data_IF_918127759815
#
_entry.id   IF_918127759815
#
_cell.length_a   1.000
_cell.length_b   1.000
_cell.length_c   1.000
_cell.angle_alpha   90.00
_cell.angle_beta   90.00
_cell.angle_gamma   90.00
#
_symmetry.space_group_name_H-M   'P 1'
#
loop_
_entity.id
_entity.type
_entity.pdbx_description
1 polymer ?
#
# COMPACT_ATOMS: atom_id res chain seq x y z
N UNK A 1 -0.12 23.09 6.57
CA UNK A 1 -0.56 22.28 5.09
C UNK A 1 0.77 21.98 4.16
N UNK A 2 1.26 21.19 3.81
CA UNK A 2 1.88 20.92 3.19
C UNK A 2 1.84 21.38 1.74
N UNK A 3 2.96 22.15 1.12
CA UNK A 3 3.05 23.09 -0.13
C UNK A 3 1.88 22.20 -1.12
N UNK A 4 1.45 22.76 -1.97
CA UNK A 4 0.94 22.01 -3.55
C UNK A 4 2.28 21.55 -3.93
N UNK A 5 2.99 19.96 -3.83
CA UNK A 5 4.11 19.75 -4.94
C UNK A 5 3.69 19.89 -5.88
N UNK A 6 3.82 20.49 -6.88
CA UNK A 6 4.38 20.61 -8.16
C UNK A 6 4.29 19.36 -9.04
N UNK A 7 3.63 19.06 -9.80
CA UNK A 7 3.94 17.96 -10.40
C UNK A 7 4.97 17.98 -11.70
N UNK A 8 6.06 17.52 -11.71
CA UNK A 8 7.08 17.23 -12.90
C UNK A 8 6.69 16.53 -14.26
N UNK A 9 6.97 17.06 -14.93
CA UNK A 9 6.19 16.78 -16.99
C UNK A 9 6.73 15.54 -16.87
N UNK A 10 7.42 14.77 -16.42
CA UNK A 10 7.31 13.06 -16.34
C UNK A 10 5.61 12.58 -15.44
N UNK A 11 5.50 13.46 -14.44
CA UNK A 11 4.70 12.65 -13.85
C UNK A 11 3.21 13.10 -14.49
N UNK A 12 3.05 14.56 -15.11
CA UNK A 12 1.94 15.31 -15.84
C UNK A 12 2.04 13.74 -17.12
N UNK A 13 2.90 13.87 -17.57
CA UNK A 13 3.00 12.65 -19.13
C UNK A 13 2.45 11.50 -18.37
N UNK A 14 3.15 10.60 -17.22
CA UNK A 14 2.54 9.25 -16.60
C UNK A 14 0.92 9.45 -16.50
N UNK A 15 0.08 10.58 -15.94
CA UNK A 15 -0.76 10.50 -15.71
C UNK A 15 -1.62 10.92 -16.80
N UNK A 16 -1.79 11.22 -18.12
CA UNK A 16 -2.00 11.75 -19.54
C UNK A 16 -2.29 10.15 -20.15
N UNK A 17 -0.95 9.14 -20.15
CA UNK A 17 -0.69 7.96 -20.01
C UNK A 17 -2.17 7.44 -19.54
N UNK A 18 -2.04 7.30 -18.33
CA UNK A 18 -2.69 6.38 -17.90
C UNK A 18 -4.46 6.83 -17.25
N UNK A 19 -4.56 8.30 -18.19
CA UNK A 19 -6.60 8.86 -18.27
C UNK A 19 -7.11 7.83 -19.32
N UNK A 20 -5.88 7.50 -20.67
CA UNK A 20 -6.12 6.49 -21.40
C UNK A 20 -6.36 5.13 -21.97
N UNK A 21 -6.18 4.93 -20.59
CA UNK A 21 -6.10 3.10 -19.81
C UNK A 21 -7.48 2.85 -19.43
N UNK A 22 -7.99 1.89 -20.07
CA UNK A 22 -9.47 1.28 -19.94
C UNK A 22 -9.15 -0.06 -18.77
N UNK A 23 -7.91 -0.35 -19.16
CA UNK A 23 -7.50 -1.83 -18.22
C UNK A 23 -6.07 -1.18 -17.59
N UNK A 24 -6.02 -2.33 -16.44
CA UNK A 24 -5.09 -2.38 -15.67
C UNK A 24 -3.89 -2.32 -16.31
N UNK A 25 -3.09 -1.82 -16.29
CA UNK A 25 -1.37 -1.69 -16.51
C UNK A 25 -0.55 -2.24 -15.48
N UNK A 26 0.49 -3.06 -16.15
CA UNK A 26 1.20 -3.83 -15.00
C UNK A 26 2.58 -2.50 -15.51
N UNK A 27 3.50 -2.82 -14.34
CA UNK A 27 4.10 -1.48 -13.93
C UNK A 27 5.61 -1.68 -15.43
N UNK A 28 5.46 -2.74 -15.97
CA UNK A 28 6.77 -3.18 -16.90
C UNK A 28 6.41 -2.70 -18.43
N UNK A 29 4.70 -3.14 -18.79
CA UNK A 29 3.69 -2.41 -19.82
C UNK A 29 4.04 -0.74 -19.46
N UNK A 30 4.18 -0.33 -18.54
CA UNK A 30 3.90 1.48 -18.31
C UNK A 30 5.21 2.19 -18.83
N UNK A 31 6.01 1.35 -18.54
CA UNK A 31 7.52 1.50 -18.69
C UNK A 31 7.93 1.95 -19.94
N UNK A 32 7.77 0.49 -21.03
CA UNK A 32 7.83 -0.27 -22.04
C UNK A 32 6.91 0.83 -23.38
N UNK A 33 5.60 1.18 -22.48
CA UNK A 33 4.53 2.15 -23.77
C UNK A 33 5.23 3.32 -23.59
N UNK A 34 5.41 3.95 -22.72
CA UNK A 34 5.72 5.05 -22.39
C UNK A 34 7.17 5.90 -22.46
N UNK A 35 8.18 5.32 -22.88
CA UNK A 35 9.03 5.45 -22.83
C UNK A 35 10.33 6.71 -21.53
N UNK A 36 8.92 6.72 -20.98
CA UNK A 36 9.73 8.72 -19.40
C UNK A 36 10.45 7.99 -18.61
N UNK A 37 10.85 6.81 -19.00
CA UNK A 37 12.10 5.82 -17.76
C UNK A 37 13.19 5.64 -18.48
N UNK A 38 13.03 5.46 -19.93
CA UNK A 38 14.18 5.01 -20.33
C UNK A 38 14.21 3.42 -21.19
N UNK A 39 15.37 2.83 -22.02
CA UNK A 39 14.90 1.55 -21.94
C UNK A 39 15.33 0.57 -21.50
N UNK A 40 14.54 -0.43 -21.23
CA UNK A 40 14.78 -1.96 -19.96
C UNK A 40 15.71 -2.51 -20.96
N UNK A 41 17.07 -2.83 -20.19
CA UNK A 41 17.92 -3.70 -20.39
C UNK A 41 17.67 -5.43 -19.73
N UNK A 42 17.84 -6.16 -20.51
CA UNK A 42 16.84 -7.87 -19.73
C UNK A 42 17.20 -7.99 -18.19
N UNK A 43 16.18 -8.63 -18.14
CA UNK A 43 15.75 -9.81 -16.97
C UNK A 43 15.55 -9.36 -15.84
N UNK A 44 16.09 -8.38 -15.03
CA UNK A 44 15.58 -8.22 -14.12
C UNK A 44 14.73 -7.07 -13.58
N UNK A 45 13.66 -6.82 -14.38
CA UNK A 45 12.73 -6.16 -13.75
C UNK A 45 12.27 -5.30 -12.58
N UNK A 46 12.29 -6.29 -11.68
CA UNK A 46 11.79 -5.95 -10.16
C UNK A 46 12.98 -5.03 -9.46
N UNK A 47 14.15 -5.04 -9.68
CA UNK A 47 15.29 -4.47 -8.93
C UNK A 47 16.13 -2.95 -10.19
N UNK A 48 14.68 -2.74 -10.95
CA UNK A 48 15.41 -1.83 -11.96
C UNK A 48 15.20 0.16 -11.21
N UNK A 49 16.17 0.38 -11.48
CA UNK A 49 15.84 2.16 -11.41
C UNK A 49 14.70 2.64 -12.14
N UNK A 50 14.44 2.18 -13.52
CA UNK A 50 13.19 2.66 -13.97
C UNK A 50 11.82 2.56 -13.10
N UNK A 51 11.75 1.31 -12.40
CA UNK A 51 10.65 0.36 -11.62
C UNK A 51 10.66 1.34 -10.66
N UNK A 52 11.59 1.89 -10.02
CA UNK A 52 11.56 2.51 -8.53
C UNK A 52 11.32 4.18 -8.81
N UNK A 53 11.91 4.83 -10.17
CA UNK A 53 11.18 5.64 -10.38
C UNK A 53 9.86 6.22 -10.84
N UNK A 54 9.31 4.39 -11.44
CA UNK A 54 7.68 4.97 -11.98
C UNK A 54 7.08 4.60 -10.41
N UNK A 55 7.30 3.96 -9.50
CA UNK A 55 6.85 3.69 -8.83
C UNK A 55 6.62 4.89 -7.69
N UNK A 56 7.65 5.77 -7.17
CA UNK A 56 7.72 6.77 -7.20
C UNK A 56 6.78 8.48 -7.48
N UNK A 57 6.90 8.17 -8.92
CA UNK A 57 5.91 9.16 -9.29
C UNK A 57 4.18 8.89 -9.10
N UNK A 58 4.16 7.46 -9.33
CA UNK A 58 3.06 7.28 -9.14
C UNK A 58 2.01 7.68 -7.53
N UNK A 59 3.10 7.61 -6.73
CA UNK A 59 2.79 7.86 -5.12
C UNK A 59 2.60 9.10 -5.25
N UNK A 60 3.55 9.90 -6.15
CA UNK A 60 3.84 11.39 -5.94
C UNK A 60 2.38 11.97 -7.09
N UNK A 61 1.52 10.85 -8.07
CA UNK A 61 0.53 11.54 -8.24
C UNK A 61 -0.95 11.23 -7.45
N UNK A 62 -0.46 10.06 -6.29
CA UNK A 62 -1.77 9.64 -5.62
C UNK A 62 -1.73 10.92 -4.58
N UNK A 63 -0.76 11.31 -3.85
CA UNK A 63 -0.61 12.26 -3.10
C UNK A 63 -1.05 13.70 -3.39
N UNK A 64 -1.06 13.91 -4.98
CA UNK A 64 -1.09 15.36 -5.43
C UNK A 64 -2.55 15.95 -5.27
N UNK A 65 -2.91 16.97 -4.72
CA UNK A 65 -4.12 17.68 -5.01
C UNK A 65 -4.61 18.22 -6.29
N UNK A 66 -3.38 18.48 -7.26
CA UNK A 66 -3.72 18.91 -8.55
C UNK A 66 -4.56 17.51 -9.31
N UNK A 67 -4.63 15.84 -9.23
CA UNK A 67 -5.02 15.07 -9.68
C UNK A 67 -6.36 14.85 -9.03
N UNK A 68 -7.00 15.15 -9.88
CA UNK A 68 -8.58 14.81 -9.94
C UNK A 68 -9.10 13.26 -9.74
N UNK A 69 -8.23 12.49 -10.66
CA UNK A 69 -8.44 11.12 -10.87
C UNK A 69 -7.91 9.93 -9.53
N UNK A 70 -9.03 9.27 -9.22
CA UNK A 70 -8.25 7.76 -7.97
C UNK A 70 -7.56 7.02 -8.72
N UNK A 71 -6.15 7.10 -8.66
CA UNK A 71 -5.46 6.07 -8.64
C UNK A 71 -5.47 4.88 -8.15
N UNK A 72 -5.75 3.48 -8.59
CA UNK A 72 -5.44 2.14 -7.96
C UNK A 72 -4.11 1.56 -8.12
N UNK A 73 -3.37 0.90 -7.10
CA UNK A 73 -2.48 0.29 -7.38
C UNK A 73 -2.83 -1.44 -6.74
N UNK A 74 -3.28 -2.66 -7.67
CA UNK A 74 -3.77 -4.06 -7.26
C UNK A 74 -2.20 -5.13 -7.75
N UNK A 75 -2.73 -5.72 -7.05
CA UNK A 75 -1.85 -7.09 -8.50
C UNK A 75 -2.14 -6.96 -9.52
N UNK A 76 -3.45 -6.44 -10.09
CA UNK A 76 -3.42 -6.08 -11.64
C UNK A 76 -2.96 -5.01 -12.32
N UNK A 77 -2.34 -4.57 -11.52
CA UNK A 77 -1.66 -3.34 -11.90
C UNK A 77 -2.25 -2.16 -11.49
N UNK A 78 -2.08 -0.89 -12.30
CA UNK A 78 -1.84 0.33 -12.08
C UNK A 78 -2.80 1.10 -13.21
N UNK A 79 -4.08 1.75 -12.27
CA UNK A 79 -5.14 2.53 -13.40
C UNK A 79 -5.64 3.48 -12.50
N UNK A 80 -6.52 4.47 -13.42
CA UNK A 80 -7.22 5.44 -12.84
C UNK A 80 -8.64 4.40 -12.52
N UNK A 81 -9.38 4.66 -11.54
CA UNK A 81 -10.63 3.66 -10.79
C UNK A 81 -11.36 4.28 -11.31
N UNK A 82 -12.95 3.22 -11.89
CA UNK A 82 -14.22 3.46 -12.15
C UNK A 82 -14.74 4.20 -10.56
N UNK A 83 -15.49 4.53 -10.56
CA UNK A 83 -16.56 4.64 -9.39
C UNK A 83 -16.38 3.53 -8.62
N UNK A 84 -17.76 2.16 -9.64
CA UNK A 84 -17.00 0.65 -8.55
C UNK A 84 -16.06 0.57 -8.54
N UNK A 85 -14.78 0.52 -9.23
CA UNK A 85 -13.98 -0.05 -8.88
C UNK A 85 -13.24 0.80 -7.45
N UNK A 86 -13.36 1.71 -7.11
CA UNK A 86 -13.16 2.65 -6.19
C UNK A 86 -13.82 2.31 -4.89
N UNK A 87 -15.24 2.08 -5.04
CA UNK A 87 -15.85 1.57 -3.90
C UNK A 87 -15.81 0.01 -3.08
N UNK A 88 -15.54 -0.78 -4.31
CA UNK A 88 -14.95 -1.85 -4.04
C UNK A 88 -13.49 -2.07 -3.11
N UNK A 89 -12.68 -1.43 -3.52
CA UNK A 89 -11.33 -1.28 -3.53
C UNK A 89 -11.50 -0.75 -1.98
N UNK A 90 -12.24 0.45 -1.86
CA UNK A 90 -11.75 1.07 -0.40
C UNK A 90 -12.83 0.41 0.54
N UNK A 91 -13.91 -0.51 0.55
CA UNK A 91 -14.63 -1.12 1.41
C UNK A 91 -13.26 -2.28 1.61
N UNK A 92 -12.93 -2.92 1.01
CA UNK A 92 -12.24 -4.08 1.18
C UNK A 92 -10.70 -3.49 2.09
N UNK A 93 -10.22 -2.04 1.84
CA UNK A 93 -9.31 -1.63 2.60
C UNK A 93 -9.64 -1.19 3.66
N UNK A 94 -11.22 -0.86 3.82
CA UNK A 94 -11.28 -0.84 5.33
C UNK A 94 -11.96 -1.33 5.94
N UNK A 95 -12.25 -2.75 5.50
CA UNK A 95 -12.33 -4.09 6.63
C UNK A 95 -11.08 -4.46 6.45
N UNK A 96 -9.86 -4.77 5.84
CA UNK A 96 -8.61 -4.72 6.40
C UNK A 96 -8.21 -4.36 7.46
N UNK A 97 -8.15 -2.96 7.39
CA UNK A 97 -7.68 -1.85 8.28
C UNK A 97 -8.05 -2.01 9.84
N UNK A 98 -9.71 -2.21 9.59
CA UNK A 98 -10.59 -2.60 11.13
C UNK A 98 -9.70 -3.75 11.48
N UNK A 99 -9.57 -4.90 10.93
CA UNK A 99 -8.95 -6.35 11.22
C UNK A 99 -7.50 -5.74 11.81
N UNK A 100 -6.85 -5.43 11.36
CA UNK A 100 -5.08 -4.64 11.91
C UNK A 100 -5.48 -4.28 13.15
N UNK A 101 -6.05 -3.39 13.32
CA UNK A 101 -6.21 -2.19 13.70
C UNK A 101 -7.12 -3.38 15.24
N UNK A 102 -7.73 -3.98 15.55
CA UNK A 102 -8.40 -4.98 16.72
C UNK A 102 -7.00 -5.69 16.90
N UNK A 103 -6.53 -6.54 15.84
CA UNK A 103 -5.10 -7.24 15.96
C UNK A 103 -3.78 -6.40 17.32
N UNK A 104 -3.74 -5.30 16.57
CA UNK A 104 -3.03 -4.32 17.01
C UNK A 104 -3.35 -4.11 18.66
N UNK A 105 -4.57 -3.73 18.99
CA UNK A 105 -5.29 -3.30 20.27
C UNK A 105 -5.30 -5.06 21.17
N UNK A 106 -5.61 -6.01 20.25
CA UNK A 106 -5.43 -7.39 21.29
C UNK A 106 -3.55 -7.53 21.46
N UNK A 107 -2.52 -6.99 20.67
CA UNK A 107 -1.50 -7.38 21.09
C UNK A 107 -0.86 -6.45 22.21
N UNK A 108 -1.62 -5.13 21.81
CA UNK A 108 -1.29 -3.71 23.16
C UNK A 108 -1.93 -4.29 24.70
N UNK A 109 -2.83 -4.84 24.59
CA UNK A 109 -3.48 -5.65 26.42
C UNK A 109 -2.43 -6.75 26.80
N UNK A 110 -2.02 -8.02 25.32
CA UNK A 110 -1.22 -8.76 25.63
C UNK A 110 -0.25 -8.32 26.54
N UNK A 111 0.82 -7.52 25.76
CA UNK A 111 1.74 -6.46 26.33
C UNK A 111 1.50 -5.75 28.25
N UNK A 112 0.65 -5.06 27.79
CA UNK A 112 0.29 -4.52 29.45
C UNK A 112 0.02 -5.47 30.67
N UNK A 113 -0.04 -6.97 29.61
CA UNK A 113 -0.26 -7.71 30.78
C UNK A 113 0.58 -8.56 31.35
N UNK A 114 1.94 -8.28 30.55
CA UNK A 114 3.36 -8.88 30.84
C UNK A 114 3.77 -9.20 32.34
N UNK A 115 4.09 -10.27 32.85
CA UNK A 115 3.97 -10.68 34.20
C UNK A 115 3.24 -10.53 35.53
N UNK A 116 2.08 -10.66 34.75
CA UNK A 116 0.27 -10.52 35.53
C UNK A 116 0.46 -12.05 35.68
N UNK A 117 0.21 -12.51 37.15
CA UNK A 117 -0.13 -13.95 37.02
C UNK A 117 -1.65 -14.51 36.38
N UNK A 118 -1.89 -15.54 35.74
CA UNK A 118 -3.02 -15.88 35.46
C UNK A 118 -3.35 -16.61 36.24
N UNK A 119 -4.48 -16.71 36.97
CA UNK A 119 -4.90 -17.84 37.59
C UNK A 119 -5.85 -18.78 36.46
N UNK A 120 -5.39 -19.63 36.60
CA UNK A 120 -5.63 -20.82 35.69
C UNK A 120 -6.56 -21.86 36.39
N UNK A 121 -7.95 -21.64 36.71
CA UNK A 121 -9.13 -22.77 37.51
C UNK A 121 -9.44 -24.48 37.01
N UNK A 122 -8.69 -24.45 35.86
CA UNK A 122 -9.03 -26.02 35.75
C UNK A 122 -7.69 -27.15 36.06
N UNK A 123 -6.67 -26.25 36.20
CA UNK A 123 -5.64 -27.01 36.66
C UNK A 123 -4.96 -27.13 37.88
N UNK A 124 -5.79 -25.85 38.94
CA UNK A 124 -5.24 -26.64 40.08
C UNK A 124 -3.77 -26.54 40.63
N UNK A 125 -3.70 -25.03 40.46
CA UNK A 125 -1.69 -24.50 40.82
C UNK A 125 -0.69 -24.83 39.92
N UNK A 126 -0.62 -23.70 39.16
CA UNK A 126 0.51 -23.23 38.89
C UNK A 126 0.85 -21.72 38.53
N UNK A 127 0.98 -20.81 38.91
CA UNK A 127 1.15 -19.35 38.30
C UNK A 127 1.89 -19.10 37.33
N UNK A 128 1.35 -19.25 36.20
CA UNK A 128 1.81 -18.39 34.42
C UNK A 128 1.38 -17.29 34.67
N UNK A 129 2.80 -16.66 34.60
CA UNK A 129 2.80 -15.17 34.17
C UNK A 129 2.43 -15.55 32.75
N UNK A 130 2.17 -13.72 32.34
CA UNK A 130 1.44 -13.94 31.21
C UNK A 130 2.90 -13.52 30.67
N UNK A 131 3.97 -14.22 29.79
CA UNK A 131 4.83 -13.72 28.53
C UNK A 131 4.64 -12.97 27.44
N UNK A 132 4.77 -11.60 27.36
CA UNK A 132 4.41 -10.89 26.21
C UNK A 132 5.74 -10.72 25.69
N UNK A 133 6.74 -10.22 26.57
CA UNK A 133 7.69 -10.14 25.66
C UNK A 133 9.27 -11.67 25.84
N UNK A 134 10.09 -11.35 24.84
CA UNK A 134 11.39 -12.45 25.17
C UNK A 134 12.64 -10.97 25.33
N UNK A 135 13.03 -11.80 26.61
CA UNK A 135 14.27 -10.89 26.97
C UNK A 135 15.43 -11.48 26.06
#
# INVERSE_FOLDING_TARGET
>A
MKKNKLLTERQVALYRYLLKQDKFKNLREIILETDLYGSLENYEFNNTNQRRQLTKDIRALKASDNIFGVILSTTKGIKIATKEEYEHYFERQSIKQKRAMKLLNKQREKAKKHYQTKIDFETGLNENYVVAFRE
#
